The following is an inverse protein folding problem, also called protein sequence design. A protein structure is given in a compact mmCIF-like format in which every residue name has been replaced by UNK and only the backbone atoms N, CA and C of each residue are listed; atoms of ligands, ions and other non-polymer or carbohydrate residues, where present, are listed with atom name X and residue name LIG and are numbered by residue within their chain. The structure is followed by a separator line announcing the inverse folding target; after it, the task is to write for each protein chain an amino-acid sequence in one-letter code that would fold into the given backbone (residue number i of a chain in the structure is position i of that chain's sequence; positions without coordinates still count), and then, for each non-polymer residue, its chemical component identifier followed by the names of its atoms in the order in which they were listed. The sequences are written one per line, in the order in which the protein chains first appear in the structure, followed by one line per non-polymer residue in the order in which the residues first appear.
data_IF_845123195251
#
_entry.id   IF_845123195251
#
_cell.length_a   1.000
_cell.length_b   1.000
_cell.length_c   1.000
_cell.angle_alpha   90.00
_cell.angle_beta   90.00
_cell.angle_gamma   90.00
#
_symmetry.space_group_name_H-M   'P 1'
#
loop_
_entity.id
_entity.type
_entity.pdbx_description
1 polymer ?
#
# COMPACT_ATOMS: atom_id res chain seq x y z
N UNK A 1 7.27 -5.49 -5.96
CA UNK A 1 6.50 -5.08 -7.72
C UNK A 1 5.50 -4.12 -6.52
N UNK A 2 5.48 -3.09 -7.85
CA UNK A 2 4.36 -2.13 -7.46
C UNK A 2 3.41 -2.46 -9.50
N UNK A 3 2.38 -2.44 -9.43
CA UNK A 3 2.12 -2.55 -10.89
C UNK A 3 0.26 -1.97 -10.91
N UNK A 4 -0.31 -2.12 -11.97
CA UNK A 4 -1.90 -1.93 -12.36
C UNK A 4 -2.82 -2.93 -12.79
N UNK A 5 -1.73 -3.73 -13.11
CA UNK A 5 -2.76 -4.99 -13.48
C UNK A 5 -2.72 -6.56 -12.68
N UNK A 6 -3.99 -6.54 -12.22
CA UNK A 6 -3.90 -8.09 -11.56
C UNK A 6 -3.05 -9.81 -12.32
N UNK A 7 -3.35 -9.61 -13.34
CA UNK A 7 -2.76 -10.94 -14.17
C UNK A 7 -1.58 -10.67 -14.64
N UNK A 8 -0.85 -9.82 -14.31
CA UNK A 8 0.73 -9.39 -15.04
C UNK A 8 1.43 -9.03 -13.79
N UNK A 9 1.27 -8.05 -13.07
CA UNK A 9 2.56 -7.24 -12.02
C UNK A 9 2.17 -8.24 -10.51
N UNK A 10 1.22 -8.30 -10.08
CA UNK A 10 0.17 -8.67 -9.16
C UNK A 10 0.60 -10.29 -9.80
N UNK A 11 0.14 -11.07 -9.81
CA UNK A 11 0.33 -12.56 -10.42
C UNK A 11 2.46 -12.47 -10.47
N UNK A 12 2.96 -11.91 -11.38
CA UNK A 12 4.25 -11.99 -11.17
C UNK A 12 5.15 -11.94 -9.76
N UNK A 13 4.21 -11.10 -9.16
CA UNK A 13 4.70 -10.93 -7.76
C UNK A 13 4.55 -11.93 -7.11
N UNK A 14 3.37 -12.88 -7.12
CA UNK A 14 3.34 -13.65 -6.06
C UNK A 14 3.82 -15.00 -6.55
N UNK A 15 4.01 -15.43 -8.08
CA UNK A 15 4.93 -15.96 -7.83
C UNK A 15 6.33 -16.13 -8.07
N UNK A 16 6.90 -14.86 -7.50
CA UNK A 16 8.25 -14.35 -7.55
C UNK A 16 8.55 -14.71 -6.04
N UNK A 17 7.33 -14.82 -5.19
CA UNK A 17 7.41 -14.64 -3.89
C UNK A 17 7.87 -13.34 -3.18
N UNK A 18 7.34 -12.04 -3.54
CA UNK A 18 7.75 -10.88 -3.50
C UNK A 18 6.52 -9.92 -3.31
N UNK A 19 6.82 -9.08 -2.53
CA UNK A 19 5.90 -8.20 -1.85
C UNK A 19 5.02 -7.22 -3.56
N UNK A 20 3.68 -7.49 -3.26
CA UNK A 20 2.89 -6.40 -3.99
C UNK A 20 2.16 -5.15 -3.54
N UNK A 21 2.31 -4.20 -4.64
CA UNK A 21 1.61 -2.83 -4.31
C UNK A 21 0.70 -2.59 -5.69
N UNK A 22 -0.45 -2.58 -5.15
CA UNK A 22 -1.12 -2.09 -6.43
C UNK A 22 -2.50 -0.60 -6.33
N UNK A 23 -2.29 -0.17 -7.47
CA UNK A 23 -1.79 1.39 -7.52
C UNK A 23 -3.19 1.53 -9.00
N UNK A 24 -4.24 2.52 -8.32
CA UNK A 24 -5.55 2.33 -9.05
C UNK A 24 -5.50 3.76 -10.11
N UNK A 25 -4.19 3.92 -10.75
CA UNK A 25 -4.02 4.43 -11.65
C UNK A 25 -3.91 4.35 -12.82
N UNK A 26 -4.23 2.95 -12.87
CA UNK A 26 -4.18 2.11 -14.49
C UNK A 26 -5.25 1.24 -14.85
N UNK A 27 -4.82 -0.13 -15.73
CA UNK A 27 -6.00 -0.72 -16.17
C UNK A 27 -6.80 -1.65 -15.17
N UNK A 28 -6.21 -2.25 -14.22
CA UNK A 28 -7.03 -2.72 -13.60
C UNK A 28 -8.35 -2.10 -12.46
N UNK A 29 -9.55 -2.59 -12.75
CA UNK A 29 -10.65 -1.60 -12.30
C UNK A 29 -10.60 -2.10 -11.19
N UNK A 30 -10.44 -1.05 -10.19
CA UNK A 30 -11.28 -1.27 -8.40
C UNK A 30 -12.22 -2.17 -7.91
N UNK A 31 -13.27 -2.51 -9.12
CA UNK A 31 -14.52 -3.97 -9.11
C UNK A 31 -13.37 -5.42 -8.71
N UNK A 32 -12.67 -5.06 -9.97
CA UNK A 32 -11.81 -6.61 -10.30
C UNK A 32 -10.88 -6.86 -8.88
N UNK A 33 -10.65 -6.00 -8.18
CA UNK A 33 -9.82 -6.13 -6.94
C UNK A 33 -10.87 -6.10 -5.67
N UNK A 34 -11.75 -5.60 -5.95
CA UNK A 34 -13.00 -5.82 -4.17
C UNK A 34 -14.00 -6.85 -4.95
N UNK A 35 -13.76 -7.78 -5.94
CA UNK A 35 -14.47 -8.73 -6.11
C UNK A 35 -14.51 -10.28 -5.26
N UNK A 36 -15.52 -10.95 -4.72
CA UNK A 36 -15.53 -11.45 -4.15
C UNK A 36 -14.76 -12.83 -3.99
N UNK A 37 -14.53 -13.03 -5.59
CA UNK A 37 -13.83 -14.62 -6.32
C UNK A 37 -12.89 -13.81 -6.56
N UNK A 38 -12.19 -12.65 -6.20
CA UNK A 38 -10.41 -12.31 -7.04
C UNK A 38 -9.33 -13.12 -6.42
N UNK A 39 -8.66 -13.92 -7.97
CA UNK A 39 -7.98 -15.29 -8.11
C UNK A 39 -6.86 -14.56 -7.61
N UNK A 40 -6.03 -13.42 -7.70
CA UNK A 40 -5.11 -12.71 -7.71
C UNK A 40 -5.41 -11.58 -6.96
N UNK A 41 -4.50 -11.55 -5.66
CA UNK A 41 -4.93 -10.42 -4.45
C UNK A 41 -3.36 -9.63 -4.60
N UNK A 42 -3.10 -8.42 -3.81
CA UNK A 42 -1.94 -7.94 -3.73
C UNK A 42 -1.68 -7.82 -2.04
N UNK A 43 -0.43 -7.74 -2.22
CA UNK A 43 -0.05 -7.42 -0.82
C UNK A 43 -0.45 -6.12 -0.19
N UNK A 44 -0.49 -4.81 -0.77
CA UNK A 44 -0.73 -3.67 -0.60
C UNK A 44 -1.67 -3.19 -1.84
N UNK A 45 -2.44 -2.41 -1.29
CA UNK A 45 -3.51 -1.60 -2.37
C UNK A 45 -3.68 0.13 -1.88
N UNK A 46 -3.69 0.81 -2.43
CA UNK A 46 -3.89 2.55 -2.74
C UNK A 46 -5.29 2.76 -2.54
N UNK A 47 -6.44 2.00 -2.59
CA UNK A 47 -7.67 2.20 -2.57
C UNK A 47 -8.40 1.00 -0.82
N UNK A 48 -7.95 0.58 -1.10
CA UNK A 48 -7.86 -0.08 0.92
C UNK A 48 -8.59 0.53 1.46
N UNK A 49 -9.36 1.02 2.06
CA UNK A 49 -9.27 1.51 3.84
C UNK A 49 -9.34 0.27 4.44
N UNK A 50 -8.38 0.40 5.04
CA UNK A 50 -7.15 -0.81 5.79
C UNK A 50 -7.48 -1.14 6.94
N UNK A 51 -8.55 -1.70 7.78
CA UNK A 51 -9.02 -1.81 8.97
C UNK A 51 -8.11 -1.85 9.99
N UNK A 52 -6.55 -2.26 9.96
CA UNK A 52 -5.62 -2.47 10.93
C UNK A 52 -3.92 -1.50 10.50
N UNK A 53 -4.27 -0.46 10.99
CA UNK A 53 -2.89 0.64 10.61
C UNK A 53 -2.13 0.40 11.75
N UNK A 54 -1.33 -0.89 12.19
CA UNK A 54 -0.38 -0.68 13.31
C UNK A 54 0.89 -0.79 12.38
N UNK A 55 1.43 -1.26 11.78
CA UNK A 55 2.54 -1.61 10.86
C UNK A 55 3.15 -1.12 9.35
N UNK A 56 2.09 -0.27 8.76
CA UNK A 56 2.44 0.23 7.88
C UNK A 56 2.59 2.14 8.20
N UNK A 57 3.91 2.57 8.81
CA UNK A 57 4.09 3.96 9.00
C UNK A 57 5.37 4.38 8.37
N UNK A 58 5.78 3.58 7.12
CA UNK A 58 6.58 4.46 6.03
C UNK A 58 6.32 5.94 5.95
N UNK A 59 6.68 7.18 7.17
CA UNK A 59 6.89 8.30 6.68
C UNK A 59 7.94 7.89 5.99
N UNK A 60 7.99 8.99 4.80
CA UNK A 60 8.38 9.56 3.54
C UNK A 60 8.08 10.83 4.38
N UNK A 61 9.55 11.06 5.07
CA UNK A 61 9.73 12.26 6.04
C UNK A 61 10.66 13.23 4.46
N UNK A 62 9.60 13.49 3.55
CA UNK A 62 9.98 14.88 2.43
C UNK A 62 10.52 15.84 3.73
N UNK A 63 11.78 16.41 3.84
CA UNK A 63 12.22 17.49 5.04
C UNK A 63 12.31 18.80 4.02
N UNK A 64 10.67 19.34 3.98
CA UNK A 64 10.40 20.53 3.16
C UNK A 64 11.54 20.93 4.64
N UNK A 65 12.36 21.51 4.56
CA UNK A 65 13.40 22.53 5.93
C UNK A 65 12.68 23.68 5.50
N UNK A 66 11.89 24.31 6.58
CA UNK A 66 11.41 25.32 6.89
C UNK A 66 10.83 25.60 8.31
N UNK A 67 11.02 25.52 9.51
CA UNK A 67 10.75 26.30 10.58
C UNK A 67 9.80 25.19 11.80
N UNK A 68 10.24 24.86 12.62
CA UNK A 68 9.95 24.93 14.00
C UNK A 68 8.81 24.42 14.98
N UNK A 69 8.76 23.48 15.24
CA UNK A 69 8.07 23.30 16.18
C UNK A 69 8.46 21.79 16.53
N UNK A 70 8.74 21.83 18.04
CA UNK A 70 9.03 21.07 19.19
C UNK A 70 8.46 19.58 19.20
N UNK A 71 9.18 18.62 19.31
CA UNK A 71 8.21 17.24 19.24
C UNK A 71 7.77 17.06 20.41
N UNK A 72 7.02 16.56 20.86
CA UNK A 72 5.83 16.30 21.95
C UNK A 72 6.45 14.79 22.70
N UNK A 73 7.07 14.90 23.97
CA UNK A 73 8.00 13.69 24.63
C UNK A 73 6.45 12.83 25.16
N UNK A 74 6.80 11.55 25.19
CA UNK A 74 5.88 10.73 25.28
C UNK A 74 6.34 10.18 26.72
N UNK A 75 5.62 9.98 28.03
CA UNK A 75 5.75 8.97 28.71
C UNK A 75 5.13 7.98 28.74
N UNK A 76 5.82 6.78 29.01
CA UNK A 76 5.21 5.43 28.67
C UNK A 76 4.72 5.06 30.43
N UNK A 77 3.29 4.70 30.66
CA UNK A 77 3.29 3.82 31.73
C UNK A 77 3.37 2.34 31.29
#
# INVERSE_FOLDING_TARGET
MVGDRLDTDIEFAINGGIDSLMVQTGISPKAEIDAKDAKVMPTYSDSQNWPNKSWIRTEVQFSAANHHTTPPQIHRA
#
